data_IF_252145056024
#
_entry.id   IF_252145056024
#
_cell.length_a   1.000
_cell.length_b   1.000
_cell.length_c   1.000
_cell.angle_alpha   90.00
_cell.angle_beta   90.00
_cell.angle_gamma   90.00
#
_symmetry.space_group_name_H-M   'P 1'
#
loop_
_entity.id
_entity.type
_entity.pdbx_description
1 polymer ?
#
# COMPACT_ATOMS: atom_id res chain seq x y z
N UNK A 1 4.98 3.81 0.36
CA UNK A 1 5.95 2.38 0.28
C UNK A 1 5.41 2.09 -1.08
N UNK A 2 4.03 2.02 -2.24
CA UNK A 2 4.03 1.79 -3.39
C UNK A 2 5.39 2.37 -4.57
N UNK A 3 5.21 3.37 -4.24
CA UNK A 3 6.39 3.80 -5.48
C UNK A 3 8.01 3.52 -4.95
N UNK A 4 8.14 3.33 -3.38
CA UNK A 4 9.24 2.51 -3.18
C UNK A 4 9.31 1.43 -3.45
N UNK A 5 8.20 0.27 -3.25
CA UNK A 5 8.40 -1.15 -4.11
C UNK A 5 8.81 -0.93 -5.16
N UNK A 6 7.97 -0.02 -6.58
CA UNK A 6 8.68 0.03 -7.79
C UNK A 6 10.10 0.61 -7.98
N UNK A 7 10.72 1.33 -6.90
CA UNK A 7 12.08 1.88 -6.94
C UNK A 7 12.69 0.56 -7.22
N UNK A 8 12.31 -0.14 -6.10
CA UNK A 8 13.03 -1.38 -5.80
C UNK A 8 13.01 -2.48 -6.98
N UNK A 9 12.15 -2.66 -7.51
CA UNK A 9 11.44 -3.25 -8.81
C UNK A 9 12.79 -2.96 -9.63
N UNK A 10 13.02 -1.72 -10.18
CA UNK A 10 14.00 -1.04 -11.17
C UNK A 10 15.41 -1.39 -10.77
N UNK A 11 15.64 -1.32 -9.54
CA UNK A 11 17.48 -1.24 -9.03
C UNK A 11 17.68 -3.07 -9.13
N UNK A 12 16.63 -3.90 -9.25
CA UNK A 12 16.46 -5.16 -8.96
C UNK A 12 16.87 -5.46 -10.36
N UNK A 13 15.99 -4.98 -11.48
CA UNK A 13 15.80 -5.17 -12.43
C UNK A 13 17.56 -5.01 -13.15
N UNK A 14 18.09 -3.85 -12.99
CA UNK A 14 19.51 -2.93 -13.17
C UNK A 14 20.74 -3.84 -12.38
N UNK A 15 20.46 -4.89 -11.27
CA UNK A 15 21.87 -5.15 -10.46
C UNK A 15 21.81 -6.36 -11.10
N UNK A 16 23.81 -6.81 -10.97
CA UNK A 16 24.57 -7.58 -11.41
C UNK A 16 24.13 -8.59 -10.30
N UNK A 17 24.22 -10.11 -10.72
CA UNK A 17 23.69 -10.75 -9.98
C UNK A 17 24.83 -11.05 -8.67
N UNK A 18 24.10 -11.23 -7.44
CA UNK A 18 25.11 -11.63 -6.61
C UNK A 18 24.20 -11.52 -5.00
N UNK A 19 24.90 -11.62 -3.82
CA UNK A 19 23.97 -11.30 -2.47
C UNK A 19 23.42 -10.08 -2.61
N UNK A 20 24.15 -9.09 -2.55
CA UNK A 20 23.02 -7.46 -2.72
C UNK A 20 21.86 -8.00 -3.70
N UNK A 21 21.88 -8.21 -4.63
CA UNK A 21 20.69 -8.71 -5.11
C UNK A 21 19.90 -9.80 -4.67
N UNK A 22 20.30 -10.42 -4.10
CA UNK A 22 19.38 -11.20 -3.47
C UNK A 22 18.75 -10.78 -2.15
N UNK A 23 19.62 -9.72 -1.43
CA UNK A 23 18.89 -9.43 -0.23
C UNK A 23 17.92 -8.29 -0.54
N UNK A 24 18.49 -7.51 -1.79
CA UNK A 24 17.45 -6.32 -2.31
C UNK A 24 16.46 -7.38 -2.49
N UNK A 25 15.54 -8.70 -3.15
CA UNK A 25 15.05 -9.29 -3.82
C UNK A 25 14.05 -9.74 -2.06
N UNK A 26 14.85 -10.03 -1.54
CA UNK A 26 13.77 -10.18 0.00
C UNK A 26 13.29 -9.15 0.23
N UNK A 27 13.95 -8.22 0.62
CA UNK A 27 13.92 -6.37 0.97
C UNK A 27 12.11 -6.12 0.34
N UNK A 28 12.56 -5.99 -0.92
CA UNK A 28 11.47 -6.45 -1.86
C UNK A 28 9.89 -6.88 -1.63
N UNK A 29 9.94 -7.86 -1.56
CA UNK A 29 9.18 -8.96 -1.07
C UNK A 29 8.24 -8.63 0.03
N UNK A 30 9.28 -8.21 1.24
CA UNK A 30 8.51 -7.66 2.56
C UNK A 30 7.82 -6.73 2.86
N UNK A 31 8.75 -5.69 1.88
CA UNK A 31 7.95 -4.05 1.48
C UNK A 31 6.60 -4.56 0.87
N UNK A 32 6.78 -5.70 -0.53
CA UNK A 32 5.17 -6.13 -1.28
C UNK A 32 4.47 -6.26 0.02
N UNK A 33 4.45 -7.33 0.89
CA UNK A 33 3.62 -7.87 1.58
C UNK A 33 2.60 -6.28 2.61
N UNK A 34 3.88 -5.87 3.06
CA UNK A 34 3.46 -4.43 3.88
C UNK A 34 2.78 -3.53 3.02
N UNK A 35 3.14 -3.22 2.22
CA UNK A 35 1.52 -2.39 0.82
C UNK A 35 0.55 -3.46 0.90
N UNK A 36 0.73 -4.61 0.51
CA UNK A 36 -1.05 -5.50 0.24
C UNK A 36 -1.79 -5.00 1.18
N UNK A 37 -1.02 -5.41 2.54
CA UNK A 37 -1.53 -5.44 4.15
C UNK A 37 -2.64 -3.87 4.26
N UNK A 38 -1.99 -2.78 3.53
CA UNK A 38 -2.60 -1.51 3.75
C UNK A 38 -3.81 -1.38 3.04
N UNK A 39 -4.64 -0.79 4.26
CA UNK A 39 -5.96 -0.50 3.39
C UNK A 39 -6.35 0.50 2.48
N UNK A 40 -7.22 0.62 1.50
CA UNK A 40 -6.96 1.68 0.31
C UNK A 40 -7.87 3.30 0.48
N UNK A 41 -8.93 2.77 1.55
CA UNK A 41 -10.17 3.91 1.99
C UNK A 41 -9.97 3.83 3.13
N UNK A 42 -10.61 5.18 3.65
CA UNK A 42 -10.90 5.67 4.85
C UNK A 42 -12.47 6.46 4.92
N UNK A 43 -13.27 6.03 5.94
CA UNK A 43 -13.88 7.05 6.63
C UNK A 43 -13.71 8.12 6.91
N UNK A 44 -13.81 9.65 6.06
CA UNK A 44 -13.29 10.84 6.71
C UNK A 44 -14.10 11.29 8.06
N UNK A 45 -15.24 10.33 8.34
CA UNK A 45 -16.12 10.59 9.46
C UNK A 45 -15.67 10.06 10.44
N UNK A 46 -15.61 8.67 10.58
CA UNK A 46 -15.06 7.99 11.99
C UNK A 46 -14.09 7.14 11.64
N UNK A 47 -13.04 7.35 10.94
CA UNK A 47 -11.66 6.70 10.76
C UNK A 47 -11.78 5.14 10.29
N UNK A 48 -12.53 4.32 10.06
CA UNK A 48 -12.63 2.94 9.59
C UNK A 48 -12.37 3.25 8.16
N UNK A 49 -11.54 1.94 8.43
CA UNK A 49 -10.30 1.46 6.78
C UNK A 49 -11.26 0.74 6.06
N UNK A 50 -10.76 0.73 4.98
CA UNK A 50 -11.50 -0.59 4.21
C UNK A 50 -10.45 -0.89 2.90
N UNK A 51 -10.37 -2.25 2.44
CA UNK A 51 -9.75 -2.59 1.00
C UNK A 51 -10.61 -1.94 -0.47
N UNK A 52 -12.00 -2.11 0.15
CA UNK A 52 -12.89 -1.99 -1.23
C UNK A 52 -13.59 -0.79 -0.80
N UNK A 53 -14.19 -0.21 -1.43
CA UNK A 53 -15.35 1.12 -1.44
C UNK A 53 -16.55 0.71 -0.92
N UNK A 54 -16.65 1.41 0.21
CA UNK A 54 -18.59 0.94 0.64
C UNK A 54 -18.68 2.69 0.42
N UNK A 55 -19.90 2.84 -0.21
CA UNK A 55 -20.61 3.78 -0.24
C UNK A 55 -21.44 4.45 1.14
N UNK A 56 -21.48 3.28 1.61
CA UNK A 56 -22.31 3.21 2.93
C UNK A 56 -22.02 2.99 4.15
N UNK A 57 -20.80 3.73 5.37
CA UNK A 57 -20.13 2.99 6.10
C UNK A 57 -20.48 2.25 7.13
N UNK A 58 -20.14 1.12 7.15
CA UNK A 58 -20.04 -0.07 8.14
C UNK A 58 -20.22 0.10 9.78
N UNK A 59 -18.91 1.57 9.93
CA UNK A 59 -18.91 1.75 11.39
C UNK A 59 -19.85 2.73 11.86
N UNK A 60 -19.82 4.34 11.12
CA UNK A 60 -21.07 5.18 11.78
C UNK A 60 -21.91 5.53 10.65
N UNK A 61 -22.35 4.56 9.44
CA UNK A 61 -23.63 4.81 8.81
C UNK A 61 -24.30 5.94 8.52
N UNK A 62 -23.11 6.73 7.84
CA UNK A 62 -22.76 7.75 6.79
C UNK A 62 -22.77 7.71 5.32
N UNK A 63 -23.23 7.83 4.63
CA UNK A 63 -22.68 7.30 3.35
C UNK A 63 -21.99 8.93 2.52
N UNK A 64 -21.32 8.38 1.54
CA UNK A 64 -20.18 8.71 0.98
C UNK A 64 -18.94 9.25 1.46
N UNK A 65 -18.91 9.14 2.94
CA UNK A 65 -17.65 9.37 3.37
C UNK A 65 -15.81 8.55 3.57
N UNK A 66 -16.71 8.01 3.17
CA UNK A 66 -15.27 6.54 2.49
C UNK A 66 -14.32 7.06 1.20
N UNK A 67 -13.14 7.76 1.50
CA UNK A 67 -12.28 8.50 0.41
C UNK A 67 -10.87 7.48 0.29
N UNK A 68 -10.36 7.10 -0.96
CA UNK A 68 -9.33 6.68 -0.99
C UNK A 68 -8.21 7.74 0.08
N UNK A 69 -7.19 6.70 0.58
CA UNK A 69 -5.82 7.14 1.32
C UNK A 69 -5.12 8.10 0.71
N UNK A 70 -4.78 9.26 0.73
CA UNK A 70 -3.73 9.97 0.32
C UNK A 70 -2.39 9.76 0.75
N UNK A 71 -1.02 10.23 0.51
CA UNK A 71 0.38 10.45 0.84
C UNK A 71 0.93 9.11 0.90
N UNK A 72 2.16 9.15 1.65
CA UNK A 72 3.02 8.21 1.21
C UNK A 72 2.71 6.60 1.20
N UNK A 73 1.41 6.07 1.54
CA UNK A 73 1.17 4.42 1.95
C UNK A 73 -0.46 4.39 1.08
N UNK A 74 -0.82 5.31 0.03
CA UNK A 74 -1.69 5.45 -0.21
C UNK A 74 -2.16 6.64 -1.33
N UNK A 75 -2.03 6.47 -2.99
CA UNK A 75 -1.98 7.73 -3.50
C UNK A 75 -1.20 8.64 -3.88
#
# INVERSE_FOLDING_TARGET
MRVFHKLMDYHLNEAEEGRAKETLGVLRNMVGEQVRSKPRYRCQKCGFTAHTLYWHCPSCRSWATIKPIRGLDGQ
#
